data_IF_365653345741
#
_entry.id   IF_365653345741
#
_cell.length_a   1.000
_cell.length_b   1.000
_cell.length_c   1.000
_cell.angle_alpha   90.00
_cell.angle_beta   90.00
_cell.angle_gamma   90.00
#
_symmetry.space_group_name_H-M   'P 1'
#
loop_
_entity.id
_entity.type
_entity.pdbx_description
1 polymer ?
#
# COMPACT_ATOMS: atom_id res chain seq x y z
N UNK A 1 -5.01 14.33 -25.36
CA UNK A 1 -5.41 13.74 -24.78
C UNK A 1 -4.96 13.13 -24.12
N UNK A 2 -4.89 13.41 -23.84
CA UNK A 2 -4.46 12.98 -23.20
C UNK A 2 -3.81 12.30 -22.42
N UNK A 3 -4.20 12.37 -22.64
CA UNK A 3 -4.06 11.85 -21.71
C UNK A 3 -3.79 11.69 -21.45
N UNK A 4 -3.59 11.89 -21.12
CA UNK A 4 -3.31 11.16 -20.96
C UNK A 4 -2.03 10.35 -20.28
N UNK A 5 -1.56 10.16 -21.17
CA UNK A 5 -0.22 9.29 -19.97
C UNK A 5 0.18 9.85 -19.16
N UNK A 6 -0.01 10.77 -18.36
CA UNK A 6 0.62 10.89 -17.09
C UNK A 6 0.13 9.88 -16.13
N UNK A 7 -1.10 9.50 -16.63
CA UNK A 7 -1.75 8.74 -15.52
C UNK A 7 -0.42 7.43 -14.93
N UNK A 8 -0.29 6.84 -16.07
CA UNK A 8 0.82 6.01 -15.65
C UNK A 8 1.60 6.13 -14.84
N UNK A 9 2.13 7.13 -14.76
CA UNK A 9 3.19 7.57 -13.36
C UNK A 9 2.82 7.51 -12.18
N UNK A 10 1.28 7.81 -11.79
CA UNK A 10 0.92 7.59 -10.22
C UNK A 10 1.14 6.26 -9.78
N UNK A 11 0.63 6.25 -8.89
CA UNK A 11 1.24 5.06 -7.92
C UNK A 11 -0.02 4.19 -7.60
N UNK A 12 -0.43 3.34 -8.51
CA UNK A 12 -1.74 3.17 -8.53
C UNK A 12 -2.17 1.96 -7.29
N UNK A 13 -3.09 2.40 -7.03
CA UNK A 13 -3.75 1.65 -5.39
C UNK A 13 -3.23 2.59 -4.46
N UNK A 14 -2.15 3.33 -4.37
CA UNK A 14 -1.47 4.06 -3.30
C UNK A 14 -2.77 5.39 -2.87
N UNK A 15 -3.18 5.81 -3.68
CA UNK A 15 -4.39 7.42 -3.36
C UNK A 15 -5.99 6.40 -3.40
N UNK A 16 -5.81 5.14 -3.41
CA UNK A 16 -6.90 4.30 -3.20
C UNK A 16 -7.51 3.49 -1.90
N UNK A 17 -6.11 4.04 -1.14
CA UNK A 17 -6.45 3.42 0.06
C UNK A 17 -6.32 4.48 1.35
N UNK A 18 -7.24 4.45 2.30
CA UNK A 18 -7.70 5.25 3.41
C UNK A 18 -6.17 5.91 3.97
N UNK A 19 -6.18 6.47 5.09
CA UNK A 19 -4.77 6.88 5.75
C UNK A 19 -4.67 6.09 6.50
N UNK A 20 -5.56 5.38 7.45
CA UNK A 20 -5.17 3.98 7.86
C UNK A 20 -3.91 2.79 7.82
N UNK A 21 -4.92 2.56 6.06
CA UNK A 21 -3.84 1.81 5.33
C UNK A 21 -2.78 1.84 4.81
N UNK A 22 -2.58 3.46 4.95
CA UNK A 22 -1.62 3.70 3.62
C UNK A 22 -0.73 3.72 5.29
N UNK A 23 -1.09 4.03 6.35
CA UNK A 23 -0.29 3.91 7.71
C UNK A 23 0.71 2.77 8.05
N UNK A 24 -0.56 1.39 7.82
CA UNK A 24 -0.10 0.51 8.01
C UNK A 24 0.82 -0.04 6.90
N UNK A 25 0.85 -0.28 5.44
CA UNK A 25 1.61 -0.47 4.89
C UNK A 25 3.36 0.75 5.13
N UNK A 26 3.25 1.84 5.77
CA UNK A 26 4.58 2.65 6.40
C UNK A 26 4.71 1.45 7.42
N UNK A 27 4.26 1.39 8.24
CA UNK A 27 4.59 1.02 9.22
C UNK A 27 5.41 -0.94 9.02
N UNK A 28 4.45 -1.64 8.29
CA UNK A 28 5.47 -2.68 7.71
C UNK A 28 6.72 -2.33 7.27
N UNK A 29 6.75 -1.21 6.19
CA UNK A 29 8.13 -1.16 5.95
C UNK A 29 9.14 -1.03 6.58
N UNK A 30 8.73 -0.04 7.60
CA UNK A 30 9.96 0.50 8.90
C UNK A 30 9.97 -1.07 9.83
N UNK A 31 9.49 -2.13 9.71
CA UNK A 31 9.46 -3.13 10.82
C UNK A 31 8.64 -3.19 11.54
N UNK A 32 7.55 -2.54 11.58
CA UNK A 32 6.48 -3.15 12.77
C UNK A 32 5.41 -4.38 12.14
N UNK A 33 4.72 -4.53 13.04
CA UNK A 33 3.50 -5.52 12.83
C UNK A 33 2.10 -4.81 12.85
N UNK A 34 1.37 -5.77 11.97
CA UNK A 34 -0.43 -5.29 12.12
C UNK A 34 -0.73 -6.33 13.30
N UNK A 35 -0.25 -6.59 13.93
CA UNK A 35 -0.80 -7.55 15.18
C UNK A 35 -1.95 -6.57 15.43
N UNK A 36 -2.13 -5.27 15.93
CA UNK A 36 -2.60 -4.44 16.59
C UNK A 36 -3.53 -3.72 15.81
N UNK A 37 -3.35 -3.84 14.48
CA UNK A 37 -4.74 -3.02 13.51
C UNK A 37 -6.07 -3.75 13.18
N UNK A 38 -6.92 -2.84 12.91
CA UNK A 38 -8.19 -3.36 13.28
C UNK A 38 -8.16 -4.75 11.84
N UNK A 39 -8.92 -6.24 12.19
CA UNK A 39 -8.77 -6.86 11.50
C UNK A 39 -9.34 -6.47 9.95
N UNK A 40 -10.20 -5.83 9.81
CA UNK A 40 -11.07 -5.35 8.73
C UNK A 40 -9.82 -4.40 7.68
N UNK A 41 -9.03 -3.92 8.36
CA UNK A 41 -7.97 -3.30 7.49
C UNK A 41 -6.96 -4.08 6.91
N UNK A 42 -6.74 -5.26 8.05
CA UNK A 42 -5.48 -6.09 7.34
C UNK A 42 -6.25 -7.18 6.03
N UNK A 43 -7.45 -7.38 6.07
CA UNK A 43 -7.90 -8.17 5.38
C UNK A 43 -8.07 -7.51 4.43
N UNK A 44 -8.47 -6.10 4.06
CA UNK A 44 -8.57 -5.59 2.47
C UNK A 44 -7.15 -5.28 2.32
N UNK A 45 -5.79 -5.03 2.83
CA UNK A 45 -5.17 -4.72 2.75
C UNK A 45 -4.18 -6.17 1.41
N UNK A 46 -4.54 -7.78 2.65
CA UNK A 46 -4.26 -8.26 2.00
C UNK A 46 -5.62 -9.02 0.65
N UNK A 47 -6.79 -8.40 0.74
CA UNK A 47 -7.18 -8.62 -0.30
C UNK A 47 -6.83 -7.79 -1.60
N UNK A 48 -6.25 -6.44 -1.56
CA UNK A 48 -5.79 -6.17 -2.56
C UNK A 48 -4.11 -6.40 -2.99
N UNK A 49 -3.47 -7.82 -2.25
CA UNK A 49 -2.72 -8.19 -2.34
C UNK A 49 -1.05 -7.28 -2.23
N UNK A 50 -1.41 -6.43 -1.29
CA UNK A 50 -0.54 -5.56 -0.98
C UNK A 50 0.21 -6.13 0.48
N UNK A 51 -0.25 -7.07 1.49
CA UNK A 51 0.38 -7.93 2.54
C UNK A 51 0.04 -9.63 1.79
N UNK A 52 0.79 -10.27 2.48
CA UNK A 52 0.61 -11.89 2.53
C UNK A 52 0.30 -12.58 3.40
N UNK A 53 -0.11 -13.88 3.38
CA UNK A 53 -1.11 -14.30 4.19
C UNK A 53 -0.51 -14.23 5.61
N UNK A 54 0.57 -14.01 5.89
CA UNK A 54 1.67 -13.78 6.71
C UNK A 54 2.00 -12.55 7.73
N UNK A 55 0.73 -11.23 6.90
CA UNK A 55 0.71 -10.17 7.50
C UNK A 55 2.12 -9.33 7.25
N UNK A 56 2.61 -9.67 6.63
CA UNK A 56 3.75 -8.74 6.11
C UNK A 56 4.14 -8.07 4.64
N UNK A 57 4.93 -6.96 4.21
CA UNK A 57 4.58 -6.44 3.33
C UNK A 57 4.59 -7.31 2.14
N UNK A 58 3.96 -7.59 0.58
CA UNK A 58 4.07 -8.01 -0.21
C UNK A 58 4.73 -7.40 -1.21
N UNK A 59 4.96 -7.82 -2.66
CA UNK A 59 5.38 -7.23 -3.23
C UNK A 59 5.03 -5.92 -3.73
N UNK A 60 3.60 -6.72 -4.29
CA UNK A 60 2.68 -5.58 -4.61
C UNK A 60 2.72 -3.95 -3.64
N UNK A 61 2.67 -4.64 -2.30
CA UNK A 61 2.40 -3.67 -1.72
C UNK A 61 3.93 -2.29 -1.45
N UNK A 62 5.01 -3.17 -1.79
CA UNK A 62 6.30 -2.26 -1.54
C UNK A 62 6.35 -1.62 -2.94
N UNK A 63 6.11 -1.93 -3.67
CA UNK A 63 5.90 -1.21 -5.15
C UNK A 63 5.11 -0.11 -5.23
N UNK A 64 3.70 0.08 -4.17
CA UNK A 64 3.24 1.08 -4.06
C UNK A 64 3.54 2.10 -3.11
N UNK A 65 4.18 1.67 -2.04
CA UNK A 65 4.81 2.24 -0.87
C UNK A 65 5.72 3.27 -1.56
N UNK A 66 6.81 2.37 -2.28
CA UNK A 66 8.21 2.78 -3.23
C UNK A 66 8.18 4.33 -4.00
N UNK A 67 6.79 3.92 -4.97
CA UNK A 67 6.73 4.60 -5.73
C UNK A 67 5.73 5.90 -5.01
N UNK A 68 4.57 5.80 -4.06
CA UNK A 68 4.74 6.90 -3.59
C UNK A 68 5.87 7.72 -3.05
N UNK A 69 6.86 6.72 -1.76
CA UNK A 69 7.60 7.74 -1.55
C UNK A 69 8.28 8.41 -2.73
N UNK A 70 8.38 8.34 -4.06
CA UNK A 70 9.22 8.73 -5.28
C UNK A 70 8.33 10.31 -5.15
N UNK A 71 7.38 9.90 -5.24
CA UNK A 71 6.31 11.38 -5.60
C UNK A 71 6.62 12.69 -4.32
N UNK A 72 7.03 12.28 -3.15
CA UNK A 72 7.42 13.23 -2.24
C UNK A 72 9.04 13.75 -2.46
#
# INVERSE_FOLDING_TARGET
>A
MNQKGSIVFEAPGWDDLTRIEQRALIKLFGGGSLRRDDPAVVNELRARGFVDDNNMLAKAGLVVLTLAMRQH
#
